data_IF_662951265707
#
_entry.id   IF_662951265707
#
_cell.length_a   1.000
_cell.length_b   1.000
_cell.length_c   1.000
_cell.angle_alpha   90.00
_cell.angle_beta   90.00
_cell.angle_gamma   90.00
#
_symmetry.space_group_name_H-M   'P 1'
#
loop_
_entity.id
_entity.type
_entity.pdbx_description
1 polymer ?
#
# COMPACT_ATOMS: atom_id res chain seq x y z
N UNK A 1 -10.77 6.76 -21.91
CA UNK A 1 -11.25 7.56 -20.47
C UNK A 1 -11.46 8.88 -20.31
N UNK A 2 -12.86 8.93 -20.30
CA UNK A 2 -12.75 10.94 -20.62
C UNK A 2 -11.70 11.79 -19.33
N UNK A 3 -11.41 12.60 -20.17
CA UNK A 3 -10.76 13.86 -19.39
C UNK A 3 -11.31 13.75 -17.62
N UNK A 4 -12.03 13.99 -17.28
CA UNK A 4 -12.43 13.72 -15.74
C UNK A 4 -12.27 12.46 -15.05
N UNK A 5 -12.31 11.53 -15.69
CA UNK A 5 -11.73 10.13 -15.08
C UNK A 5 -10.03 10.51 -15.18
N UNK A 6 -9.61 10.79 -16.36
CA UNK A 6 -8.00 11.11 -16.12
C UNK A 6 -7.96 12.15 -14.09
N UNK A 7 -8.72 12.98 -14.67
CA UNK A 7 -8.10 14.76 -13.26
C UNK A 7 -8.38 13.43 -12.60
N UNK A 8 -9.53 12.62 -12.06
CA UNK A 8 -9.79 12.30 -10.84
C UNK A 8 -9.01 11.47 -10.29
N UNK A 9 -8.46 10.68 -11.43
CA UNK A 9 -7.45 9.14 -10.81
C UNK A 9 -6.08 10.46 -10.71
N UNK A 10 -5.38 11.43 -11.71
CA UNK A 10 -4.73 12.36 -10.84
C UNK A 10 -4.57 12.45 -9.60
N UNK A 11 -5.71 13.44 -9.10
CA UNK A 11 -6.27 13.69 -7.96
C UNK A 11 -6.07 12.11 -6.77
N UNK A 12 -6.40 11.66 -7.08
CA UNK A 12 -6.69 9.69 -6.32
C UNK A 12 -5.06 9.47 -6.16
N UNK A 13 -4.16 9.18 -7.38
CA UNK A 13 -2.49 9.46 -7.39
C UNK A 13 -2.01 10.34 -6.73
N UNK A 14 -2.25 11.62 -6.40
CA UNK A 14 -1.58 12.55 -5.66
C UNK A 14 -1.77 12.49 -4.43
N UNK A 15 -3.28 12.18 -3.81
CA UNK A 15 -3.39 11.54 -2.97
C UNK A 15 -3.11 10.79 -1.84
N UNK A 16 -2.91 9.80 -2.66
CA UNK A 16 -2.57 8.38 -1.99
C UNK A 16 -0.95 8.47 -1.89
N UNK A 17 -0.11 9.51 -2.78
CA UNK A 17 0.99 9.81 -2.60
C UNK A 17 1.57 10.36 -1.81
N UNK A 18 0.87 11.50 -1.07
CA UNK A 18 1.22 11.95 0.29
C UNK A 18 0.92 11.53 1.40
N UNK A 19 -0.08 10.77 1.34
CA UNK A 19 -0.42 9.60 3.13
C UNK A 19 0.50 8.65 2.60
N UNK A 20 0.74 8.09 1.44
CA UNK A 20 2.24 6.73 0.99
C UNK A 20 3.84 7.71 1.49
N UNK A 21 4.30 8.93 0.90
CA UNK A 21 5.30 9.44 1.47
C UNK A 21 4.97 9.89 3.12
N UNK A 22 4.53 9.84 3.69
CA UNK A 22 3.91 10.49 4.93
C UNK A 22 4.09 9.34 5.45
N UNK A 23 3.93 8.14 5.46
CA UNK A 23 4.12 7.17 5.96
C UNK A 23 5.35 6.55 5.98
N UNK A 24 5.91 6.77 4.61
CA UNK A 24 7.45 6.18 4.30
C UNK A 24 8.59 6.89 5.02
N UNK A 25 7.85 8.12 4.80
CA UNK A 25 9.18 9.54 5.99
C UNK A 25 8.86 8.81 7.37
N UNK A 26 7.74 8.50 7.98
CA UNK A 26 7.95 8.37 9.24
C UNK A 26 8.70 6.53 9.44
N UNK A 27 8.40 5.94 8.47
CA UNK A 27 8.93 4.59 8.83
C UNK A 27 10.73 4.82 8.54
N UNK A 28 11.13 5.73 7.34
CA UNK A 28 12.26 5.29 7.12
C UNK A 28 12.92 6.73 8.25
N UNK A 29 12.85 7.40 9.05
CA UNK A 29 13.21 8.57 9.92
C UNK A 29 13.02 8.55 11.01
N UNK A 30 11.54 8.06 11.10
CA UNK A 30 11.09 8.12 12.55
C UNK A 30 11.25 6.71 13.82
N UNK A 31 10.95 5.77 12.79
CA UNK A 31 10.70 4.17 13.54
C UNK A 31 12.03 3.06 13.03
N UNK A 32 12.92 3.19 11.85
CA UNK A 32 13.99 2.36 11.52
C UNK A 32 14.82 2.44 12.24
N UNK A 33 15.57 0.96 12.20
CA UNK A 33 16.81 0.66 13.39
C UNK A 33 18.13 1.47 12.36
N UNK A 34 18.86 1.78 13.58
CA UNK A 34 20.07 2.34 13.35
C UNK A 34 21.16 1.81 12.16
N UNK A 35 21.70 2.09 11.57
CA UNK A 35 22.68 1.85 10.57
C UNK A 35 23.11 0.67 10.87
N UNK A 36 23.51 -0.22 10.49
CA UNK A 36 24.50 -1.55 11.04
C UNK A 36 25.54 -1.01 10.88
N UNK A 37 27.12 -1.54 11.57
CA UNK A 37 28.38 -1.09 11.66
C UNK A 37 29.20 -2.18 10.61
N UNK A 38 28.40 -3.59 10.89
CA UNK A 38 28.61 -4.13 9.70
C UNK A 38 28.55 -4.12 8.53
N UNK A 39 29.87 -4.09 7.56
CA UNK A 39 29.85 -3.59 5.99
C UNK A 39 28.64 -4.98 5.40
N UNK A 40 28.54 -6.19 6.03
CA UNK A 40 27.41 -6.67 4.97
C UNK A 40 26.13 -6.90 5.61
N UNK A 41 25.96 -6.43 6.74
CA UNK A 41 24.57 -6.41 7.10
C UNK A 41 24.51 -5.18 6.90
N UNK A 42 25.05 -4.11 6.75
CA UNK A 42 24.61 -2.76 5.70
C UNK A 42 23.88 -3.06 4.54
N UNK A 43 24.92 -3.88 3.80
CA UNK A 43 24.05 -3.74 2.03
C UNK A 43 22.82 -4.56 2.19
N UNK A 44 22.19 -5.74 3.07
CA UNK A 44 21.38 -5.91 3.18
C UNK A 44 20.02 -5.13 3.88
N UNK A 45 20.78 -4.10 4.53
CA UNK A 45 20.06 -3.18 5.33
C UNK A 45 19.31 -1.85 4.34
N UNK A 46 20.53 -1.52 3.40
CA UNK A 46 20.07 -0.73 2.89
C UNK A 46 19.17 -1.36 0.94
N UNK A 47 19.38 -2.37 0.57
CA UNK A 47 18.38 -2.89 -0.05
C UNK A 47 17.23 -3.47 0.31
N UNK A 48 16.67 -3.68 1.48
CA UNK A 48 15.92 -3.87 1.93
C UNK A 48 14.79 -2.41 2.23
N UNK A 49 15.14 -1.69 2.27
CA UNK A 49 14.90 -0.23 2.43
C UNK A 49 14.78 0.36 1.37
N UNK A 50 15.60 0.28 0.39
CA UNK A 50 14.97 0.89 -1.15
C UNK A 50 13.84 -0.39 -1.98
N UNK A 51 13.81 -1.15 -1.68
CA UNK A 51 12.68 -2.74 -1.80
C UNK A 51 11.77 -1.87 -1.35
N UNK A 52 10.74 -1.23 -0.13
CA UNK A 52 10.46 -0.80 0.89
C UNK A 52 9.79 -0.23 -0.12
N UNK A 53 10.52 0.95 -0.22
CA UNK A 53 10.39 2.15 -1.12
C UNK A 53 10.00 2.19 -2.30
N UNK A 54 10.03 1.17 -3.42
CA UNK A 54 10.12 1.05 -4.73
C UNK A 54 8.22 0.03 -4.09
N UNK A 55 8.48 -1.08 -3.59
CA UNK A 55 7.10 -1.30 -3.46
C UNK A 55 5.66 -0.92 -3.66
N UNK A 56 6.01 0.07 -2.11
CA UNK A 56 4.81 1.27 -1.63
C UNK A 56 4.54 2.42 -3.03
N UNK A 57 5.72 2.67 -3.55
CA UNK A 57 5.05 3.52 -4.79
C UNK A 57 4.64 2.82 -5.62
N UNK A 58 5.18 1.86 -6.20
CA UNK A 58 4.61 1.08 -7.51
C UNK A 58 3.24 0.72 -6.73
N UNK A 59 2.72 0.83 -6.00
CA UNK A 59 0.88 0.82 -5.40
C UNK A 59 -0.13 1.42 -6.30
N UNK A 60 0.95 2.95 -5.95
CA UNK A 60 0.47 4.38 -6.05
C UNK A 60 -0.75 4.21 -7.47
N UNK A 61 -0.26 3.99 -8.86
CA UNK A 61 -1.34 3.94 -9.28
C UNK A 61 -2.49 2.80 -9.60
N UNK A 62 -2.23 1.56 -8.58
CA UNK A 62 -3.30 0.66 -8.82
C UNK A 62 -4.18 1.22 -7.58
N UNK A 63 -3.77 1.95 -6.09
CA UNK A 63 -4.43 2.74 -5.55
C UNK A 63 -5.77 3.55 -6.27
N UNK A 64 -4.90 4.26 -6.87
CA UNK A 64 -5.65 5.26 -7.54
C UNK A 64 -6.37 4.96 -8.65
N UNK A 65 -6.59 3.78 -9.21
CA UNK A 65 -7.49 3.20 -10.49
C UNK A 65 -8.59 2.27 -9.46
N UNK A 66 -8.11 1.77 -8.49
CA UNK A 66 -9.19 1.12 -7.83
C UNK A 66 -10.20 2.15 -6.90
N UNK A 67 -9.70 3.11 -6.57
CA UNK A 67 -10.68 4.52 -5.73
C UNK A 67 -11.31 4.62 -6.98
N UNK A 68 -10.84 5.48 -8.25
CA UNK A 68 -11.86 5.78 -9.48
C UNK A 68 -12.88 4.67 -9.52
N UNK A 69 -12.27 3.46 -9.95
CA UNK A 69 -13.29 2.38 -10.62
C UNK A 69 -14.58 1.57 -9.39
N UNK A 70 -14.02 1.91 -7.72
CA UNK A 70 -15.22 1.58 -6.79
C UNK A 70 -15.95 3.06 -7.18
N UNK A 71 -15.32 4.32 -6.98
CA UNK A 71 -16.31 5.27 -6.87
C UNK A 71 -17.17 5.52 -8.18
N UNK A 72 -16.79 5.21 -9.37
CA UNK A 72 -17.91 5.12 -10.20
C UNK A 72 -18.82 4.12 -9.96
N UNK A 73 -18.35 2.96 -9.65
CA UNK A 73 -20.16 1.76 -9.54
C UNK A 73 -20.35 2.32 -8.68
N UNK A 74 -20.61 2.97 -7.49
CA UNK A 74 -20.96 3.59 -6.17
C UNK A 74 -21.20 4.25 -5.91
N UNK A 75 -21.22 5.40 -7.68
CA UNK A 75 -21.56 6.95 -7.42
C UNK A 75 -21.35 7.79 -6.18
N UNK A 76 -19.90 7.56 -5.98
CA UNK A 76 -19.30 8.50 -4.74
C UNK A 76 -19.02 9.85 -5.17
N UNK A 77 -18.73 10.95 -4.69
CA UNK A 77 -18.52 12.11 -4.88
C UNK A 77 -17.32 12.05 -4.77
N UNK A 78 -16.99 13.01 -5.66
CA UNK A 78 -15.28 13.12 -6.05
C UNK A 78 -14.07 13.45 -4.66
N UNK A 79 -14.54 14.27 -3.67
CA UNK A 79 -13.92 14.12 -2.61
C UNK A 79 -14.02 12.52 -2.01
N UNK A 80 -14.74 11.77 -1.69
CA UNK A 80 -14.74 10.69 -1.38
C UNK A 80 -13.84 9.71 -2.28
N UNK A 81 -13.60 9.62 -3.46
CA UNK A 81 -12.73 8.51 -3.75
C UNK A 81 -11.34 8.96 -3.89
N UNK A 82 -11.18 10.58 -3.55
CA UNK A 82 -9.45 11.24 -3.30
C UNK A 82 -9.13 10.15 -1.83
N UNK A 83 -10.17 10.51 -0.93
CA UNK A 83 -10.04 10.03 0.50
C UNK A 83 -9.46 8.83 0.43
N UNK A 84 -10.47 7.87 -0.52
CA UNK A 84 -10.49 6.47 -0.33
C UNK A 84 -9.00 5.92 -1.01
N UNK A 85 -7.97 6.69 -1.54
CA UNK A 85 -7.24 6.37 -2.29
C UNK A 85 -5.88 6.91 -1.67
N UNK A 86 -6.39 8.02 -0.38
CA UNK A 86 -5.31 8.72 0.50
C UNK A 86 -5.35 7.77 2.02
N UNK A 87 -6.70 6.93 1.88
CA UNK A 87 -6.44 5.36 3.02
C UNK A 87 -5.97 4.72 2.44
N UNK A 88 -5.89 4.15 1.00
CA UNK A 88 -5.67 3.00 0.63
C UNK A 88 -3.48 3.36 0.43
N UNK A 89 -3.29 4.71 0.60
CA UNK A 89 -2.06 5.18 0.77
C UNK A 89 -1.25 5.19 1.87
N UNK A 90 -1.71 5.58 2.85
CA UNK A 90 -1.78 5.21 4.39
C UNK A 90 -1.75 3.79 4.73
N UNK A 91 -2.60 3.30 4.48
CA UNK A 91 -2.43 1.62 4.44
C UNK A 91 -1.17 1.02 3.82
N UNK A 92 -0.63 1.37 3.02
CA UNK A 92 0.61 0.88 2.22
C UNK A 92 -0.06 -0.30 1.25
N UNK A 93 1.28 -0.77 0.68
CA UNK A 93 0.87 -2.11 -0.10
C UNK A 93 1.18 -3.50 0.59
N UNK A 94 2.18 -3.39 1.43
CA UNK A 94 2.22 -4.88 2.52
C UNK A 94 1.43 -5.23 3.05
N UNK A 95 0.00 -4.25 3.67
CA UNK A 95 -1.06 -4.68 4.45
C UNK A 95 -2.04 -5.02 2.93
N UNK A 96 -2.07 -4.01 2.11
CA UNK A 96 -3.15 -4.36 1.15
C UNK A 96 -3.24 -5.58 0.84
N UNK A 97 -1.67 -6.42 0.81
CA UNK A 97 -1.55 -8.04 0.18
C UNK A 97 -1.95 -8.54 1.21
N UNK A 98 -1.69 -8.48 2.69
CA UNK A 98 -1.55 -9.41 3.61
C UNK A 98 -3.55 -9.57 3.65
N UNK A 99 -4.34 -8.30 3.38
CA UNK A 99 -6.06 -8.13 3.28
C UNK A 99 -6.08 -8.52 2.21
N UNK A 100 -5.93 -8.86 0.89
CA UNK A 100 -5.91 -9.72 -0.41
C UNK A 100 -5.93 -11.24 -0.10
N UNK A 101 -4.44 -11.54 0.60
CA UNK A 101 -4.02 -12.73 0.88
C UNK A 101 -5.16 -13.52 1.56
N UNK A 102 -5.91 -12.62 3.03
CA UNK A 102 -6.70 -13.20 3.54
C UNK A 102 -7.89 -13.31 3.17
N UNK A 103 -8.30 -12.46 1.80
CA UNK A 103 -9.58 -12.55 1.22
C UNK A 103 -9.82 -13.89 0.74
N UNK A 104 -8.69 -14.06 -0.30
CA UNK A 104 -8.15 -15.02 -0.85
C UNK A 104 -7.81 -16.26 0.06
N UNK A 105 -7.57 -16.35 0.61
CA UNK A 105 -7.37 -17.86 2.24
C UNK A 105 -9.21 -17.85 2.25
N UNK A 106 -9.91 -17.55 2.52
CA UNK A 106 -11.33 -17.65 3.32
C UNK A 106 -12.12 -17.81 1.85
N UNK A 107 -11.73 -17.34 0.89
CA UNK A 107 -12.59 -17.29 -0.33
C UNK A 107 -12.29 -18.51 -1.11
N UNK A 108 -11.41 -19.35 -0.99
CA UNK A 108 -10.28 -20.90 -1.19
C UNK A 108 -10.91 -22.03 -0.55
N UNK A 109 -11.37 -21.75 1.10
CA UNK A 109 -11.72 -22.34 2.19
C UNK A 109 -10.22 -23.06 2.68
N UNK A 110 -8.88 -22.12 3.00
CA UNK A 110 -8.18 -22.69 3.40
C UNK A 110 -7.91 -22.04 4.62
N UNK A 111 -8.92 -22.30 5.70
CA UNK A 111 -9.12 -21.95 7.00
C UNK A 111 -8.88 -23.49 8.11
N UNK A 112 -8.20 -24.22 7.40
CA UNK A 112 -7.77 -25.23 8.19
C UNK A 112 -6.41 -25.64 8.18
N UNK A 113 -5.93 -25.56 9.85
CA UNK A 113 -4.59 -26.46 9.83
C UNK A 113 -3.07 -25.69 10.28
N UNK A 114 -2.94 -24.65 10.76
CA UNK A 114 -1.60 -24.44 10.70
C UNK A 114 -1.51 -23.46 12.69
N UNK A 115 -2.03 -23.78 13.48
CA UNK A 115 -2.01 -22.91 14.97
C UNK A 115 -2.07 -24.13 15.91
N UNK A 116 -2.25 -25.55 15.47
CA UNK A 116 -1.87 -26.53 16.52
C UNK A 116 -0.89 -27.95 16.82
N UNK A 117 0.00 -27.12 15.44
CA UNK A 117 1.13 -28.15 15.46
C UNK A 117 2.17 -27.78 15.50
N UNK A 118 2.72 -26.68 16.62
CA UNK A 118 3.98 -27.00 17.33
C UNK A 118 3.90 -27.68 18.75
N UNK A 119 4.77 -28.88 18.59
CA UNK A 119 5.49 -29.44 20.13
C UNK A 119 6.13 -28.57 21.10
#
# INVERSE_FOLDING_TARGET
>A
MKLDDFILWLLSLFGGLALCGARLGWMLFGMAPDMPSDPVALDLWERKRRWMVFSELSALPAFATLSVVIGKLRDWPVEAVVLFSMVLGALGFAFFLDALQTIVRKRIGMDSDMKDSAP
#
